data_IF_505610472247
#
_entry.id   IF_505610472247
#
_cell.length_a   1.000
_cell.length_b   1.000
_cell.length_c   1.000
_cell.angle_alpha   90.00
_cell.angle_beta   90.00
_cell.angle_gamma   90.00
#
_symmetry.space_group_name_H-M   'P 1'
#
loop_
_entity.id
_entity.type
_entity.pdbx_description
1 polymer ?
#
# COMPACT_ATOMS: atom_id res chain seq x y z
N UNK A 1 -13.32 26.29 -2.97
CA UNK A 1 -11.59 25.31 -3.04
C UNK A 1 -11.90 24.24 -2.31
N UNK A 2 -11.51 22.90 -3.01
CA UNK A 2 -11.81 21.42 -3.02
C UNK A 2 -10.23 21.56 -1.74
N UNK A 3 -9.57 21.85 -0.93
CA UNK A 3 -8.80 21.74 -0.11
C UNK A 3 -8.85 19.60 0.21
N UNK A 4 -7.59 19.44 -1.11
CA UNK A 4 -7.60 18.01 -1.05
C UNK A 4 -6.34 17.71 0.33
N UNK A 5 -6.77 17.44 0.79
CA UNK A 5 -5.84 16.79 2.03
C UNK A 5 -4.70 15.76 2.23
N UNK A 6 -3.63 15.20 2.52
CA UNK A 6 -2.92 14.33 2.37
C UNK A 6 -2.24 13.72 4.04
N UNK A 7 -2.46 12.33 3.45
CA UNK A 7 -1.49 11.80 4.72
C UNK A 7 -0.36 11.05 4.33
N UNK A 8 0.65 11.45 4.30
CA UNK A 8 1.98 10.85 3.85
C UNK A 8 3.40 10.61 5.06
N UNK A 9 3.84 8.74 5.03
CA UNK A 9 4.92 8.92 5.95
C UNK A 9 5.93 9.55 5.14
N UNK A 10 6.55 9.87 6.96
CA UNK A 10 7.84 10.59 5.97
C UNK A 10 9.31 9.71 6.65
N UNK A 11 10.20 9.86 5.68
CA UNK A 11 11.60 8.72 6.74
C UNK A 11 12.64 9.57 7.98
N UNK A 12 12.58 8.77 8.59
CA UNK A 12 12.91 9.23 9.98
C UNK A 12 14.33 10.13 10.39
N UNK A 13 15.16 10.24 8.99
CA UNK A 13 15.98 10.94 8.58
C UNK A 13 15.89 12.09 7.49
N UNK A 14 14.80 12.71 7.33
CA UNK A 14 14.08 13.50 6.62
C UNK A 14 14.38 15.24 7.89
N UNK A 15 15.46 15.74 7.44
CA UNK A 15 15.58 17.06 8.14
C UNK A 15 14.53 17.89 7.95
N UNK A 16 14.16 18.62 9.40
CA UNK A 16 13.06 19.28 9.58
C UNK A 16 12.82 20.17 10.46
N UNK A 17 12.46 21.60 10.81
CA UNK A 17 12.51 22.07 11.70
C UNK A 17 11.05 22.65 12.54
N UNK A 18 11.18 22.78 13.86
CA UNK A 18 9.76 23.07 14.56
C UNK A 18 9.58 24.61 14.57
N UNK A 19 10.73 25.50 14.27
CA UNK A 19 10.24 26.34 14.25
C UNK A 19 10.26 26.86 12.90
N UNK A 20 9.83 28.05 12.45
CA UNK A 20 8.56 29.08 11.48
C UNK A 20 9.83 29.50 10.62
N UNK A 21 11.20 30.11 11.61
CA UNK A 21 12.55 30.29 10.88
C UNK A 21 13.22 29.69 10.15
N UNK A 22 12.47 28.01 9.87
CA UNK A 22 13.51 27.38 9.31
C UNK A 22 14.76 26.86 10.01
N UNK A 23 15.45 27.39 10.98
CA UNK A 23 16.47 26.56 11.38
C UNK A 23 16.40 26.61 12.60
N UNK A 24 17.27 25.52 13.43
CA UNK A 24 18.15 24.62 12.76
C UNK A 24 17.18 23.77 12.64
N UNK A 25 17.49 22.93 11.21
CA UNK A 25 17.34 21.54 10.75
C UNK A 25 17.60 20.35 11.52
N UNK A 26 16.76 19.41 11.82
CA UNK A 26 17.20 18.44 12.48
C UNK A 26 16.94 17.08 12.02
N UNK A 27 17.25 15.99 11.95
CA UNK A 27 16.41 14.72 11.31
C UNK A 27 15.02 14.59 12.28
N UNK A 28 13.80 13.80 11.78
CA UNK A 28 12.51 13.89 12.44
C UNK A 28 12.85 12.81 13.61
N UNK A 29 14.01 11.85 13.47
CA UNK A 29 14.39 10.91 14.49
C UNK A 29 14.81 11.49 15.99
N UNK A 30 15.46 12.81 15.52
CA UNK A 30 15.97 13.34 16.63
C UNK A 30 15.40 14.22 17.23
N UNK A 31 14.06 14.98 16.65
CA UNK A 31 13.20 15.58 17.30
C UNK A 31 13.37 14.95 19.01
N UNK A 32 12.78 15.98 19.49
CA UNK A 32 12.14 15.41 21.20
C UNK A 32 10.58 15.84 20.78
N UNK A 33 9.77 15.01 21.58
CA UNK A 33 8.29 14.92 21.30
C UNK A 33 7.67 15.46 23.18
N UNK A 34 6.66 15.96 23.39
CA UNK A 34 6.19 16.26 24.56
C UNK A 34 5.02 15.24 24.40
N UNK A 35 4.14 14.69 25.12
CA UNK A 35 3.26 13.93 25.26
C UNK A 35 2.13 14.58 24.56
N UNK A 36 1.45 15.90 24.43
CA UNK A 36 1.14 16.33 24.21
C UNK A 36 1.27 16.31 22.50
N UNK A 37 2.30 16.49 21.77
CA UNK A 37 2.61 16.47 20.66
C UNK A 37 2.39 15.46 19.92
N UNK A 38 2.55 14.41 20.51
CA UNK A 38 2.40 12.95 20.57
C UNK A 38 1.24 12.68 20.07
N UNK A 39 -0.10 13.11 21.32
CA UNK A 39 -1.28 13.07 20.64
C UNK A 39 -2.00 14.22 19.84
N UNK A 40 -1.20 15.19 19.75
CA UNK A 40 -2.30 16.41 18.74
C UNK A 40 -1.44 16.26 17.62
N UNK A 41 -0.09 16.13 17.76
CA UNK A 41 0.76 16.58 16.46
C UNK A 41 1.98 17.46 17.15
N UNK A 42 2.99 18.22 15.88
CA UNK A 42 3.80 19.40 15.40
C UNK A 42 3.91 20.13 14.29
N UNK A 43 3.45 21.04 14.23
CA UNK A 43 3.70 21.55 13.11
C UNK A 43 5.12 22.14 12.50
N UNK A 44 5.25 21.59 11.73
CA UNK A 44 6.97 21.44 11.30
C UNK A 44 7.06 22.14 9.74
N UNK A 45 8.27 22.64 9.62
CA UNK A 45 8.61 23.01 8.22
C UNK A 45 9.99 21.86 7.52
N UNK A 46 9.70 20.86 6.45
CA UNK A 46 10.19 19.83 5.72
C UNK A 46 11.55 20.81 4.88
N UNK A 47 12.58 20.32 5.16
CA UNK A 47 14.05 20.97 4.26
C UNK A 47 13.51 20.77 2.86
N UNK A 48 13.71 22.04 2.15
CA UNK A 48 13.38 21.57 0.66
C UNK A 48 11.72 22.17 0.20
N UNK A 49 10.66 22.32 1.27
CA UNK A 49 10.24 22.97 0.95
C UNK A 49 9.70 24.76 0.73
N UNK A 50 8.80 25.22 0.12
CA UNK A 50 8.65 26.34 -0.03
C UNK A 50 8.40 27.47 2.12
N UNK A 51 8.86 28.30 2.06
CA UNK A 51 9.50 28.71 3.31
C UNK A 51 7.85 28.78 3.89
N UNK A 52 6.64 29.60 3.40
CA UNK A 52 5.94 29.95 4.05
C UNK A 52 4.53 28.06 4.38
N UNK A 53 4.96 26.80 3.89
CA UNK A 53 4.89 25.82 3.81
C UNK A 53 5.07 24.92 4.99
N UNK A 54 3.97 24.74 6.03
CA UNK A 54 3.96 24.00 7.48
C UNK A 54 3.45 22.59 6.81
N UNK A 55 3.58 22.05 7.66
CA UNK A 55 2.36 20.64 8.21
C UNK A 55 2.77 20.10 9.14
N UNK A 56 1.73 18.98 10.02
CA UNK A 56 1.31 18.50 10.81
C UNK A 56 2.21 17.31 10.69
N UNK A 57 3.10 17.28 11.50
CA UNK A 57 3.88 15.82 11.76
C UNK A 57 3.58 14.96 13.09
N UNK A 58 2.63 13.70 12.68
CA UNK A 58 2.53 13.01 13.69
C UNK A 58 3.34 11.61 13.94
N UNK A 59 3.82 11.31 15.59
CA UNK A 59 4.44 10.08 15.90
C UNK A 59 3.72 9.50 16.66
N UNK A 60 4.09 7.83 15.74
CA UNK A 60 2.99 6.70 16.76
C UNK A 60 4.05 5.67 16.72
N UNK A 61 3.72 4.69 17.50
CA UNK A 61 4.05 3.41 17.69
C UNK A 61 3.30 1.80 16.86
N UNK A 62 3.53 2.08 16.07
CA UNK A 62 3.16 0.59 15.35
C UNK A 62 3.45 -1.12 16.25
N UNK A 63 2.10 -2.10 16.36
CA UNK A 63 2.31 -3.22 16.57
C UNK A 63 3.62 -3.78 16.80
N UNK A 64 4.85 -3.67 16.22
CA UNK A 64 5.79 -4.09 15.99
C UNK A 64 7.16 -3.31 16.26
N UNK A 65 6.69 -2.66 17.27
CA UNK A 65 7.47 -1.65 18.11
C UNK A 65 8.27 -0.92 17.17
N UNK A 66 7.75 -0.88 15.83
CA UNK A 66 8.13 0.23 14.97
C UNK A 66 7.50 1.72 15.19
N UNK A 67 8.54 2.92 15.46
CA UNK A 67 8.30 3.99 15.22
C UNK A 67 7.72 4.64 14.24
N UNK A 68 6.87 5.19 13.14
CA UNK A 68 6.27 6.19 12.18
C UNK A 68 6.15 7.29 12.68
N UNK A 69 6.22 7.94 11.41
CA UNK A 69 5.93 9.35 11.41
C UNK A 69 4.81 9.81 9.90
N UNK A 70 4.16 10.41 10.16
CA UNK A 70 3.40 10.52 9.34
C UNK A 70 3.12 11.85 9.29
N UNK A 71 3.09 13.10 7.95
CA UNK A 71 2.57 14.08 7.91
C UNK A 71 1.53 14.66 6.97
N UNK A 72 0.55 15.67 7.20
CA UNK A 72 -0.41 15.74 6.82
C UNK A 72 -0.64 17.47 6.27
N UNK A 73 -1.22 17.75 5.13
CA UNK A 73 -1.30 19.31 5.39
C UNK A 73 -2.76 20.03 5.48
N UNK A 74 -3.53 18.57 6.27
CA UNK A 74 -4.44 19.47 7.34
C UNK A 74 -4.37 19.58 8.87
N UNK A 75 -4.14 21.25 8.61
CA UNK A 75 -4.06 21.89 10.18
C UNK A 75 -4.74 21.95 11.47
N UNK A 76 -6.46 21.14 10.83
CA UNK A 76 -7.34 20.74 12.00
C UNK A 76 -7.52 19.95 12.20
N UNK A 77 -6.41 18.54 11.76
CA UNK A 77 -6.17 17.25 12.40
C UNK A 77 -5.40 17.75 13.76
N UNK A 78 -6.13 16.93 14.99
CA UNK A 78 -5.46 16.93 15.98
C UNK A 78 -5.16 15.35 17.12
N UNK A 79 -5.07 14.93 16.05
CA UNK A 79 -5.62 13.38 16.76
C UNK A 79 -4.45 12.90 15.95
N UNK A 80 -3.42 11.58 16.54
CA UNK A 80 -2.64 11.01 15.91
C UNK A 80 -3.10 9.93 15.77
N UNK A 81 -4.11 9.07 16.18
CA UNK A 81 -5.18 7.96 15.59
C UNK A 81 -5.75 8.22 14.60
N UNK A 82 -6.66 9.42 14.45
CA UNK A 82 -7.34 9.38 13.38
C UNK A 82 -6.54 9.51 12.32
N UNK A 83 -5.12 10.59 12.24
CA UNK A 83 -4.08 10.23 11.41
C UNK A 83 -3.35 8.97 10.58
N UNK A 84 -3.47 7.97 12.37
CA UNK A 84 -3.10 6.75 11.90
C UNK A 84 -3.52 6.01 10.95
N UNK A 85 -5.26 6.24 11.52
CA UNK A 85 -6.06 5.20 10.23
C UNK A 85 -6.12 5.30 9.33
N UNK A 86 -6.00 7.16 8.79
CA UNK A 86 -5.82 7.63 6.96
C UNK A 86 -4.72 7.36 6.50
N UNK A 87 -3.52 6.96 7.04
CA UNK A 87 -2.69 6.12 6.76
C UNK A 87 -2.81 5.31 6.44
N UNK A 88 -3.30 4.46 7.17
CA UNK A 88 -3.44 2.95 7.16
C UNK A 88 -4.09 2.64 5.78
N UNK A 89 -5.09 3.41 5.37
CA UNK A 89 -5.79 2.98 4.13
C UNK A 89 -4.58 2.99 2.69
N UNK A 90 -3.42 3.39 3.14
CA UNK A 90 -2.03 3.45 1.98
C UNK A 90 -1.96 2.16 2.10
N UNK A 91 -1.56 1.33 3.09
CA UNK A 91 -1.45 -0.24 3.24
C UNK A 91 -2.22 -1.58 2.66
N UNK A 92 -3.61 -0.89 2.77
CA UNK A 92 -4.20 -1.84 1.99
C UNK A 92 -4.66 -1.60 0.72
N UNK A 93 -3.86 -0.57 -0.01
CA UNK A 93 -3.96 -0.28 -1.17
C UNK A 93 -2.35 -1.00 -1.77
N UNK A 94 -1.07 -0.69 -0.88
CA UNK A 94 -0.06 -1.56 -1.25
C UNK A 94 -0.36 -2.91 -1.73
N UNK A 95 -1.18 -3.42 -0.39
CA UNK A 95 -1.17 -5.05 -0.52
C UNK A 95 -2.41 -5.43 -1.81
N UNK A 96 -3.05 -4.80 -1.57
CA UNK A 96 -3.93 -5.01 -3.11
C UNK A 96 -2.76 -4.98 -4.38
N UNK A 97 -2.53 -4.05 -4.36
CA UNK A 97 -1.21 -3.92 -5.70
C UNK A 97 -0.56 -5.08 -5.71
N UNK A 98 0.43 -5.06 -4.64
CA UNK A 98 0.74 -7.02 -4.48
C UNK A 98 0.35 -8.20 -4.40
N UNK A 99 -1.06 -8.51 -4.20
CA UNK A 99 -1.84 -9.30 -3.95
C UNK A 99 -2.36 -9.93 -5.92
N UNK A 100 -2.42 -8.42 -6.25
CA UNK A 100 -2.61 -8.43 -8.13
C UNK A 100 -1.45 -8.52 -8.77
N UNK A 101 -0.45 -7.93 -8.27
CA UNK A 101 0.85 -8.53 -9.15
C UNK A 101 1.07 -10.52 -9.01
N UNK A 102 1.01 -10.61 -7.82
CA UNK A 102 1.76 -11.84 -7.40
C UNK A 102 0.56 -12.98 -7.85
N UNK A 103 -0.72 -12.94 -7.85
CA UNK A 103 -2.04 -13.52 -8.29
C UNK A 103 -2.27 -13.75 -9.42
N UNK A 104 -2.42 -12.99 -10.38
CA UNK A 104 -3.08 -12.15 -11.40
C UNK A 104 -2.43 -12.48 -12.78
N UNK A 105 -0.86 -12.10 -12.26
CA UNK A 105 -0.03 -12.28 -13.23
C UNK A 105 -0.47 -11.12 -14.51
N UNK A 106 -0.71 -9.93 -13.67
CA UNK A 106 -1.28 -8.54 -14.27
C UNK A 106 -0.13 -7.91 -15.41
N UNK A 107 1.54 -8.11 -14.58
CA UNK A 107 2.53 -7.68 -15.55
C UNK A 107 3.13 -8.43 -16.76
N UNK A 108 1.85 -9.42 -17.05
CA UNK A 108 2.77 -10.71 -17.96
C UNK A 108 2.21 -10.35 -19.21
N UNK A 109 1.41 -9.25 -19.30
CA UNK A 109 1.00 -9.05 -20.66
C UNK A 109 2.18 -8.47 -21.41
N UNK A 110 2.15 -9.10 -22.72
CA UNK A 110 3.43 -8.50 -23.61
C UNK A 110 2.22 -8.01 -24.90
N UNK A 111 1.15 -7.46 -24.71
CA UNK A 111 0.18 -7.23 -25.86
C UNK A 111 0.42 -5.58 -26.24
N UNK A 112 1.37 -4.94 -27.03
CA UNK A 112 1.08 -3.63 -27.20
C UNK A 112 0.07 -2.98 -27.59
N UNK A 113 -1.27 -3.61 -28.04
CA UNK A 113 -2.75 -3.27 -28.08
C UNK A 113 -3.32 -2.59 -27.17
N UNK A 114 -3.41 -1.29 -26.89
CA UNK A 114 -4.21 -1.09 -25.79
C UNK A 114 -5.16 -1.59 -25.15
N UNK A 115 -6.20 -2.30 -26.25
CA UNK A 115 -7.75 -2.43 -26.28
C UNK A 115 -7.92 -3.81 -25.62
N UNK A 116 -6.11 -4.59 -25.72
CA UNK A 116 -5.98 -5.78 -25.19
C UNK A 116 -5.27 -5.55 -23.82
N UNK A 117 -4.27 -4.72 -23.45
CA UNK A 117 -3.94 -4.01 -21.95
C UNK A 117 -5.00 -3.54 -21.51
N UNK A 118 -6.06 -3.28 -21.76
CA UNK A 118 -7.20 -2.70 -20.88
C UNK A 118 -7.82 -4.14 -20.50
N UNK A 119 -8.40 -4.78 -21.87
CA UNK A 119 -8.99 -6.25 -20.83
C UNK A 119 -8.13 -7.25 -20.07
N UNK A 120 -6.91 -7.15 -20.61
CA UNK A 120 -5.91 -8.10 -18.94
C UNK A 120 -5.84 -7.63 -18.25
N UNK A 121 -6.05 -6.22 -17.48
CA UNK A 121 -6.24 -5.39 -16.82
C UNK A 121 -7.09 -5.37 -16.06
N UNK A 122 -8.44 -5.45 -16.53
CA UNK A 122 -9.68 -5.63 -16.19
C UNK A 122 -9.81 -7.35 -15.67
N UNK A 123 -9.30 -8.02 -16.47
CA UNK A 123 -9.61 -9.62 -15.96
C UNK A 123 -8.56 -9.57 -14.67
N UNK A 124 -7.86 -9.25 -14.75
CA UNK A 124 -6.85 -9.41 -13.56
C UNK A 124 -7.36 -8.83 -12.16
N UNK A 125 -8.00 -7.75 -12.26
CA UNK A 125 -8.96 -6.92 -11.41
C UNK A 125 -9.87 -7.99 -10.73
N UNK A 126 -10.63 -8.45 -11.80
CA UNK A 126 -12.05 -9.61 -11.63
C UNK A 126 -11.84 -11.05 -10.90
N UNK A 127 -10.57 -11.33 -11.33
CA UNK A 127 -9.79 -12.44 -10.98
C UNK A 127 -9.48 -12.11 -9.08
N UNK A 128 -8.74 -11.23 -9.04
CA UNK A 128 -8.06 -11.07 -7.45
C UNK A 128 -9.40 -10.42 -6.77
N UNK A 129 -10.67 -9.89 -7.37
CA UNK A 129 -11.97 -9.47 -6.67
C UNK A 129 -12.39 -10.72 -5.97
N UNK A 130 -12.51 -11.82 -7.02
CA UNK A 130 -13.49 -13.08 -6.80
C UNK A 130 -12.16 -13.85 -5.59
N UNK A 131 -11.36 -13.94 -5.75
CA UNK A 131 -10.40 -14.60 -4.93
C UNK A 131 -10.58 -14.28 -3.68
N UNK A 132 -10.28 -12.45 -3.39
CA UNK A 132 -10.62 -11.74 -2.10
C UNK A 132 -11.76 -11.73 -1.54
N UNK A 133 -13.30 -12.24 -2.28
CA UNK A 133 -14.10 -12.33 -1.70
C UNK A 133 -14.69 -13.64 -1.19
N UNK A 134 -13.65 -14.64 -2.19
CA UNK A 134 -13.75 -16.02 -2.31
C UNK A 134 -13.03 -16.52 -0.35
N UNK A 135 -12.03 -15.59 0.00
CA UNK A 135 -10.95 -15.95 0.88
C UNK A 135 -11.51 -14.96 2.34
N UNK A 136 -12.39 -14.07 2.48
CA UNK A 136 -12.90 -13.16 3.04
C UNK A 136 -14.21 -14.39 3.71
N UNK A 137 -15.03 -14.81 2.89
CA UNK A 137 -15.93 -15.86 2.98
C UNK A 137 -15.07 -17.04 3.89
N UNK A 138 -14.13 -17.83 3.43
CA UNK A 138 -14.27 -18.90 3.79
C UNK A 138 -12.85 -18.42 5.26
N UNK A 139 -12.15 -17.11 5.43
CA UNK A 139 -11.09 -17.03 6.77
C UNK A 139 -9.76 -17.00 6.05
N UNK A 140 -9.60 -17.20 4.94
CA UNK A 140 -8.04 -17.43 4.57
C UNK A 140 -7.77 -15.97 3.61
N UNK A 141 -6.32 -16.94 3.69
CA UNK A 141 -5.85 -15.31 2.97
C UNK A 141 -5.96 -15.83 0.95
N UNK A 142 -5.90 -14.81 0.42
CA UNK A 142 -5.69 -14.82 -1.28
C UNK A 142 -4.67 -15.74 -1.62
N UNK A 143 -3.42 -15.90 -0.80
CA UNK A 143 -2.39 -17.12 -0.99
C UNK A 143 -2.90 -18.53 -1.02
N UNK A 144 -3.45 -18.66 0.67
CA UNK A 144 -4.12 -20.10 0.89
C UNK A 144 -5.07 -20.13 -0.41
N UNK A 145 -5.90 -19.42 -0.82
CA UNK A 145 -7.02 -19.84 -1.99
C UNK A 145 -6.33 -20.14 -2.90
N UNK A 146 -5.53 -19.67 -3.47
CA UNK A 146 -4.49 -20.06 -4.81
C UNK A 146 -3.69 -21.39 -4.55
N UNK A 147 -2.77 -21.01 -3.58
CA UNK A 147 -2.20 -22.23 -3.08
C UNK A 147 -3.09 -23.98 -3.46
N UNK A 148 -4.47 -24.22 -2.70
CA UNK A 148 -5.06 -25.01 -2.61
C UNK A 148 -5.69 -25.30 -4.23
N UNK A 149 -6.12 -24.41 -4.94
CA UNK A 149 -6.43 -24.10 -6.19
C UNK A 149 -5.57 -24.99 -7.11
N UNK A 150 -4.27 -24.76 -7.41
CA UNK A 150 -2.74 -24.82 -8.06
C UNK A 150 -3.01 -26.87 -6.78
N UNK A 151 -3.06 -26.74 -5.85
CA UNK A 151 -2.88 -28.46 -5.22
C UNK A 151 -3.96 -28.89 -5.84
N UNK A 152 -5.01 -28.82 -5.80
CA UNK A 152 -6.36 -29.64 -6.59
C UNK A 152 -6.22 -29.92 -8.08
N UNK A 153 -5.53 -28.71 -8.79
CA UNK A 153 -5.49 -29.36 -10.05
C UNK A 153 -4.36 -29.85 -10.40
N UNK A 154 -3.61 -30.07 -9.29
CA UNK A 154 -2.26 -30.52 -9.51
C UNK A 154 -2.74 -31.95 -9.43
N UNK A 155 -3.11 -32.72 -8.34
CA UNK A 155 -3.80 -33.61 -7.97
C UNK A 155 -4.74 -34.23 -9.11
N UNK A 156 -5.57 -33.38 -9.61
CA UNK A 156 -6.62 -33.88 -10.72
C UNK A 156 -5.95 -34.67 -11.66
N UNK A 157 -4.91 -33.80 -12.09
CA UNK A 157 -3.94 -33.63 -13.74
C UNK A 157 -3.15 -35.29 -13.30
N UNK A 158 -2.78 -35.19 -12.06
CA UNK A 158 -2.35 -37.09 -11.64
C UNK A 158 -3.18 -38.30 -11.88
N UNK A 159 -3.64 -37.54 -11.19
CA UNK A 159 -5.15 -38.86 -11.45
C UNK A 159 -5.58 -39.12 -12.52
N UNK A 160 -5.93 -38.02 -13.73
CA UNK A 160 -6.21 -38.14 -14.75
C UNK A 160 -5.93 -36.95 -15.77
N UNK A 161 -4.58 -37.54 -16.50
CA UNK A 161 -3.67 -36.56 -17.22
C UNK A 161 -4.43 -36.36 -17.99
N UNK A 162 -5.09 -34.86 -18.60
CA UNK A 162 -5.29 -34.52 -19.65
C UNK A 162 -4.59 -34.20 -21.06
N UNK A 163 -3.42 -35.00 -21.53
CA UNK A 163 -2.39 -34.70 -22.17
C UNK A 163 -3.00 -34.80 -23.61
N UNK A 164 -3.76 -34.32 -24.59
CA UNK A 164 -4.05 -34.23 -25.74
C UNK A 164 -2.88 -34.38 -26.46
N UNK A 165 -2.71 -35.64 -26.96
CA UNK A 165 -1.23 -36.25 -27.89
C UNK A 165 -1.76 -35.13 -29.02
N UNK A 166 -0.90 -34.39 -29.16
CA UNK A 166 -1.26 -33.52 -31.12
C UNK A 166 -0.84 -34.50 -31.62
N UNK A 167 -1.66 -35.43 -32.29
CA UNK A 167 -1.06 -35.98 -33.59
C UNK A 167 -0.95 -35.68 -34.91
N UNK A 168 0.69 -35.63 -34.82
CA UNK A 168 1.59 -34.66 -36.01
C UNK A 168 0.91 -35.33 -37.01
N UNK A 169 0.16 -33.90 -37.49
CA UNK A 169 -0.42 -33.78 -39.25
C UNK A 169 0.57 -34.74 -39.59
N UNK A 170 0.90 -35.78 -40.49
CA UNK A 170 1.53 -36.75 -41.45
C UNK A 170 0.93 -36.56 -42.73
N UNK A 171 1.06 -35.55 -43.23
CA UNK A 171 0.54 -34.99 -44.71
C UNK A 171 1.75 -35.47 -45.56
#
# INVERSE_FOLDING_TARGET
MNFQYYYAPIKANRNVSKTHDSKPYKAVKELTFSDEEIRHGVEIHIKGFAKNKHVNLFKFTVPTNRVEYVVTNNKTQKSSKAAQDECGFRWVIKSMHREIKQLTGIERCQCRKQRIQRNHISCAFLVWAFLKRTANTIGKTVYQIKLGLLDNYMQQQLRSPSLRYLEPNIA
#
